data_IF_199477915950
#
_entry.id   IF_199477915950
#
_cell.length_a   1.000
_cell.length_b   1.000
_cell.length_c   1.000
_cell.angle_alpha   90.00
_cell.angle_beta   90.00
_cell.angle_gamma   90.00
#
_symmetry.space_group_name_H-M   'P 1'
#
loop_
_entity.id
_entity.type
_entity.pdbx_description
1 polymer ?
#
# COMPACT_ATOMS: atom_id res chain seq x y z
N UNK A 1 22.01 5.49 30.48
CA UNK A 1 20.39 5.49 29.47
C UNK A 1 19.62 4.93 30.36
N UNK A 2 19.44 4.35 31.93
CA UNK A 2 18.35 3.89 32.25
C UNK A 2 17.14 5.10 33.06
N UNK A 3 17.65 6.40 33.06
CA UNK A 3 17.16 7.04 33.81
C UNK A 3 16.34 8.26 32.40
N UNK A 4 16.75 8.05 31.55
CA UNK A 4 15.82 8.91 30.32
C UNK A 4 14.63 7.98 30.54
N UNK A 5 14.81 6.76 30.38
CA UNK A 5 13.41 6.00 29.83
C UNK A 5 12.49 6.11 31.40
N UNK A 6 12.74 6.17 32.11
CA UNK A 6 12.17 6.06 33.78
C UNK A 6 11.31 7.59 33.26
N UNK A 7 12.32 8.75 32.98
CA UNK A 7 11.98 10.14 33.38
C UNK A 7 10.68 9.97 31.84
N UNK A 8 10.87 9.27 30.41
CA UNK A 8 9.63 9.41 29.56
C UNK A 8 8.37 8.83 30.01
N UNK A 9 8.48 7.47 30.75
CA UNK A 9 6.84 6.70 31.19
C UNK A 9 6.95 7.50 32.36
N UNK A 10 7.19 8.67 33.11
CA UNK A 10 7.01 9.27 34.49
C UNK A 10 6.26 10.34 33.36
N UNK A 11 6.93 10.82 32.92
CA UNK A 11 6.08 12.48 32.11
C UNK A 11 4.65 11.57 31.28
N UNK A 12 4.73 10.37 30.71
CA UNK A 12 3.46 10.06 30.07
C UNK A 12 2.38 9.24 31.19
N UNK A 13 2.76 9.10 32.25
CA UNK A 13 1.90 8.72 33.46
C UNK A 13 1.68 10.32 33.91
N UNK A 14 2.24 11.34 34.30
CA UNK A 14 1.58 12.35 34.84
C UNK A 14 0.81 13.35 33.60
N UNK A 15 0.92 12.92 32.01
CA UNK A 15 0.35 13.70 31.22
C UNK A 15 -1.01 12.31 30.85
N UNK A 16 -1.50 11.53 31.38
CA UNK A 16 -3.09 11.26 31.89
C UNK A 16 -3.42 11.62 33.18
N UNK A 17 -3.48 12.99 32.55
CA UNK A 17 -4.82 13.74 33.59
C UNK A 17 -5.84 12.82 33.29
N UNK A 18 -6.67 12.53 33.90
CA UNK A 18 -7.85 11.80 34.02
C UNK A 18 -8.77 12.80 34.31
N UNK A 19 -9.15 13.42 33.29
CA UNK A 19 -10.59 14.21 33.88
C UNK A 19 -11.07 13.12 34.03
N UNK A 20 -12.16 13.06 35.48
CA UNK A 20 -12.91 11.75 35.21
C UNK A 20 -14.27 12.10 34.37
N UNK A 21 -14.46 11.63 32.70
CA UNK A 21 -15.20 12.14 31.85
C UNK A 21 -16.79 12.26 32.97
N UNK A 22 -17.38 13.13 32.35
CA UNK A 22 -18.77 13.45 32.76
C UNK A 22 -19.21 12.09 32.74
N UNK A 23 -20.24 11.94 33.84
CA UNK A 23 -20.44 10.63 33.57
C UNK A 23 -21.32 9.60 32.63
N UNK A 24 -21.04 10.84 31.52
CA UNK A 24 -22.10 10.04 30.54
C UNK A 24 -21.21 10.23 29.23
N UNK A 25 -19.91 10.27 29.24
CA UNK A 25 -18.93 9.78 27.57
C UNK A 25 -18.15 8.49 27.56
N UNK A 26 -19.21 7.64 28.48
CA UNK A 26 -18.65 6.17 28.03
C UNK A 26 -18.29 5.89 27.07
N UNK A 27 -17.95 6.40 25.77
CA UNK A 27 -17.38 5.92 24.42
C UNK A 27 -16.34 6.64 24.21
N UNK A 28 -15.85 7.19 25.18
CA UNK A 28 -14.79 8.63 24.60
C UNK A 28 -13.12 7.53 23.98
N UNK A 29 -13.37 6.75 24.54
CA UNK A 29 -11.62 5.65 24.72
C UNK A 29 -12.66 4.85 23.27
N UNK A 30 -13.62 4.36 22.88
CA UNK A 30 -13.94 4.02 21.58
C UNK A 30 -14.07 4.33 20.58
N UNK A 31 -13.92 6.00 20.72
CA UNK A 31 -13.75 6.89 19.49
C UNK A 31 -12.34 7.40 19.38
N UNK A 32 -11.69 7.58 20.26
CA UNK A 32 -10.40 7.48 20.02
C UNK A 32 -9.75 6.12 19.04
N UNK A 33 -10.39 5.02 19.10
CA UNK A 33 -9.42 3.97 18.76
C UNK A 33 -9.91 4.15 17.03
N UNK A 34 -10.99 3.94 17.32
CA UNK A 34 -11.14 4.33 16.12
C UNK A 34 -11.37 5.71 15.03
N UNK A 35 -11.22 6.21 15.53
CA UNK A 35 -10.91 7.93 14.83
C UNK A 35 -8.96 7.55 14.62
N UNK A 36 -8.18 6.61 15.33
CA UNK A 36 -7.04 6.11 14.74
C UNK A 36 -7.51 5.45 13.58
N UNK A 37 -8.11 4.43 13.48
CA UNK A 37 -8.38 3.34 12.25
C UNK A 37 -9.01 4.00 11.28
N UNK A 38 -9.95 5.07 11.42
CA UNK A 38 -10.27 5.96 10.25
C UNK A 38 -9.24 6.92 9.91
N UNK A 39 -8.25 7.33 10.76
CA UNK A 39 -7.17 8.07 9.89
C UNK A 39 -6.13 7.60 9.46
N UNK A 40 -6.25 6.14 9.17
CA UNK A 40 -5.38 4.94 8.39
C UNK A 40 -5.99 5.69 6.83
N UNK A 41 -7.02 6.24 6.96
CA UNK A 41 -7.40 6.76 5.32
C UNK A 41 -6.98 8.22 4.97
N UNK A 42 -6.15 8.61 5.79
CA UNK A 42 -5.74 10.23 5.32
C UNK A 42 -4.03 9.78 5.61
N UNK A 43 -3.31 9.30 5.68
CA UNK A 43 -2.10 8.57 5.94
C UNK A 43 -1.51 8.20 5.07
N UNK A 44 0.08 9.10 5.12
CA UNK A 44 0.72 8.93 3.40
C UNK A 44 1.51 7.78 3.94
N UNK A 45 1.26 7.06 3.03
CA UNK A 45 1.68 5.56 2.04
C UNK A 45 3.19 5.49 2.17
N UNK A 46 3.78 5.21 3.09
CA UNK A 46 5.68 5.36 3.29
C UNK A 46 6.08 3.55 2.59
N UNK A 47 5.45 3.69 0.87
CA UNK A 47 6.40 2.18 0.20
C UNK A 47 7.02 3.29 -0.57
N UNK A 48 8.30 2.48 -1.38
CA UNK A 48 8.37 3.10 -2.40
C UNK A 48 8.52 2.35 -3.63
N UNK A 49 7.65 3.76 -4.98
CA UNK A 49 7.06 3.06 -5.96
C UNK A 49 8.03 2.14 -6.33
N UNK A 50 7.43 0.81 -6.72
CA UNK A 50 8.40 -0.01 -7.19
C UNK A 50 8.36 -0.07 -9.02
N UNK A 51 9.76 0.94 -9.41
CA UNK A 51 9.63 0.88 -11.19
C UNK A 51 9.74 -0.48 -11.76
N UNK A 52 9.39 -0.14 -12.96
CA UNK A 52 10.35 -1.36 -14.01
C UNK A 52 11.25 -1.23 -14.43
N UNK A 53 12.20 -2.44 -14.21
CA UNK A 53 13.96 -1.99 -14.36
C UNK A 53 14.10 -2.00 -16.05
N UNK A 54 14.74 -1.44 -16.57
CA UNK A 54 14.27 -0.79 -17.75
C UNK A 54 15.25 -1.45 -18.88
N UNK A 55 15.13 -2.22 -19.98
CA UNK A 55 16.12 -2.49 -20.91
C UNK A 55 17.44 -2.28 -21.11
N UNK A 56 17.18 -0.76 -21.14
CA UNK A 56 18.65 -0.34 -20.96
C UNK A 56 19.82 -0.51 -19.80
N UNK A 57 19.40 -1.06 -18.63
CA UNK A 57 19.95 -1.33 -17.38
C UNK A 57 21.15 -2.59 -17.86
N UNK A 58 20.62 -3.28 -18.30
CA UNK A 58 21.62 -4.34 -19.24
C UNK A 58 22.73 -3.58 -20.42
N UNK A 59 22.19 -2.51 -20.63
CA UNK A 59 23.50 -2.40 -22.18
C UNK A 59 24.71 -2.09 -22.24
N UNK A 60 25.19 -1.83 -20.81
CA UNK A 60 26.79 -1.93 -20.72
C UNK A 60 26.90 -3.25 -20.43
N UNK A 61 26.51 -4.18 -20.08
CA UNK A 61 26.55 -6.09 -19.98
C UNK A 61 26.33 -6.65 -20.86
N UNK A 62 25.70 -6.20 -21.76
CA UNK A 62 25.43 -6.86 -22.89
C UNK A 62 26.88 -6.46 -24.30
N UNK A 63 27.47 -4.88 -23.66
CA UNK A 63 28.22 -4.53 -25.02
C UNK A 63 29.20 -5.37 -24.42
N UNK A 64 29.67 -5.26 -22.87
CA UNK A 64 30.36 -6.16 -22.75
C UNK A 64 30.75 -7.39 -22.87
N UNK A 65 29.83 -8.32 -22.99
CA UNK A 65 29.40 -9.69 -23.70
C UNK A 65 29.27 -9.43 -25.18
N UNK A 66 29.21 -8.33 -26.26
CA UNK A 66 29.39 -8.51 -27.51
C UNK A 66 30.76 -8.23 -27.72
N UNK A 67 31.59 -7.57 -26.38
CA UNK A 67 32.77 -7.22 -27.09
C UNK A 67 33.40 -8.68 -26.43
N UNK A 68 33.58 -9.20 -25.87
CA UNK A 68 34.15 -10.40 -25.81
C UNK A 68 33.42 -12.03 -26.39
N UNK A 69 32.40 -11.86 -27.41
CA UNK A 69 32.24 -12.82 -28.29
C UNK A 69 32.97 -13.08 -28.95
N UNK A 70 32.03 -14.56 -29.58
CA UNK A 70 33.35 -14.98 -30.48
C UNK A 70 33.64 -13.69 -31.92
N UNK A 71 34.81 -14.31 -32.31
CA UNK A 71 35.22 -13.06 -33.31
C UNK A 71 34.38 -13.66 -34.33
N UNK A 72 34.04 -14.97 -35.10
CA UNK A 72 33.30 -15.40 -36.31
C UNK A 72 32.00 -15.18 -36.14
N UNK A 73 31.36 -15.18 -34.51
CA UNK A 73 30.20 -14.92 -34.49
C UNK A 73 29.55 -13.26 -34.87
N UNK A 74 30.49 -12.40 -34.37
CA UNK A 74 30.23 -11.13 -34.13
C UNK A 74 30.91 -10.15 -35.11
N UNK A 75 31.05 -10.75 -36.43
CA UNK A 75 31.75 -10.20 -37.98
C UNK A 75 30.25 -10.48 -38.55
N UNK A 76 29.36 -11.31 -38.56
CA UNK A 76 28.26 -11.48 -38.88
C UNK A 76 27.01 -10.11 -38.20
N UNK A 77 27.26 -9.74 -36.95
CA UNK A 77 27.12 -8.17 -36.53
C UNK A 77 26.95 -6.86 -37.49
N UNK A 78 26.03 -6.30 -37.56
CA UNK A 78 26.33 -4.81 -38.32
C UNK A 78 27.45 -4.12 -37.56
N UNK A 79 28.34 -3.23 -38.32
CA UNK A 79 29.54 -2.91 -38.35
C UNK A 79 29.20 -1.13 -37.89
N UNK A 80 28.39 -1.20 -39.08
CA UNK A 80 27.85 0.52 -38.91
C UNK A 80 26.18 0.44 -38.85
N UNK A 81 25.38 1.88 -38.16
CA UNK A 81 23.94 2.01 -38.75
C UNK A 81 23.52 1.47 -40.18
N UNK A 82 24.43 1.96 -41.05
CA UNK A 82 24.03 1.50 -42.60
C UNK A 82 23.49 0.00 -43.15
N UNK A 83 24.29 -0.90 -42.16
CA UNK A 83 24.47 -1.88 -42.61
C UNK A 83 23.82 -3.03 -41.46
N UNK A 84 22.96 -2.68 -40.89
CA UNK A 84 22.02 -3.15 -39.88
C UNK A 84 20.75 -3.96 -40.37
N UNK A 85 20.64 -4.87 -40.30
CA UNK A 85 19.60 -5.93 -40.84
C UNK A 85 18.43 -6.17 -39.89
N UNK A 86 17.09 -6.27 -40.31
CA UNK A 86 15.79 -6.61 -39.69
C UNK A 86 15.68 -8.02 -39.02
N UNK A 87 16.68 -9.28 -39.67
CA UNK A 87 16.92 -10.36 -39.43
C UNK A 87 18.32 -10.89 -39.84
N UNK A 88 18.74 -11.96 -39.14
CA UNK A 88 19.51 -12.83 -39.50
C UNK A 88 19.73 -13.93 -40.32
N UNK A 89 20.57 -14.29 -41.16
CA UNK A 89 20.17 -15.27 -41.68
C UNK A 89 20.41 -16.90 -40.71
N UNK A 90 21.31 -16.67 -39.93
CA UNK A 90 21.65 -17.07 -38.16
C UNK A 90 20.66 -17.75 -36.85
N UNK A 91 19.61 -16.75 -37.35
CA UNK A 91 18.26 -16.38 -36.67
C UNK A 91 16.95 -17.20 -37.12
N UNK A 92 17.37 -18.42 -38.51
CA UNK A 92 16.17 -18.78 -39.68
C UNK A 92 15.55 -20.22 -38.92
N UNK A 93 17.04 -20.69 -38.35
CA UNK A 93 16.50 -22.28 -37.96
C UNK A 93 16.99 -23.08 -36.79
N UNK A 94 16.94 -23.37 -35.69
CA UNK A 94 17.23 -24.29 -34.56
C UNK A 94 15.94 -23.57 -33.24
N UNK A 95 16.37 -24.31 -32.14
CA UNK A 95 15.30 -24.08 -30.76
C UNK A 95 15.15 -22.78 -30.44
N UNK A 96 16.13 -21.90 -30.97
CA UNK A 96 15.88 -20.61 -30.09
C UNK A 96 15.57 -19.19 -31.02
N UNK A 97 15.14 -19.55 -32.19
CA UNK A 97 14.91 -18.70 -33.21
C UNK A 97 14.18 -17.87 -32.90
N UNK A 98 13.29 -17.61 -32.00
CA UNK A 98 12.06 -16.77 -31.81
C UNK A 98 12.96 -15.57 -30.89
N UNK A 99 13.88 -16.64 -29.67
CA UNK A 99 14.80 -15.95 -28.92
C UNK A 99 16.08 -14.64 -29.82
N UNK A 100 16.54 -15.26 -31.10
CA UNK A 100 17.43 -15.07 -31.35
C UNK A 100 16.65 -13.52 -32.67
N UNK A 101 15.64 -14.12 -32.78
CA UNK A 101 15.17 -13.09 -33.60
C UNK A 101 14.42 -11.23 -32.90
N UNK A 102 13.67 -11.92 -31.57
CA UNK A 102 13.56 -10.87 -30.42
C UNK A 102 14.85 -9.51 -30.12
N UNK A 103 15.94 -10.42 -30.17
CA UNK A 103 17.15 -9.82 -29.87
C UNK A 103 18.44 -9.68 -30.54
N UNK A 104 18.17 -9.60 -31.96
CA UNK A 104 19.20 -9.87 -33.18
C UNK A 104 19.41 -8.42 -33.27
N UNK A 105 18.53 -7.37 -33.34
CA UNK A 105 18.52 -5.89 -34.06
C UNK A 105 19.34 -5.73 -32.59
N UNK A 106 19.07 -5.64 -31.37
CA UNK A 106 19.88 -5.27 -30.12
C UNK A 106 21.45 -5.66 -30.11
N UNK A 107 22.16 -6.52 -30.45
CA UNK A 107 22.84 -7.14 -30.79
C UNK A 107 23.53 -6.14 -31.55
N UNK A 108 23.01 -5.81 -32.47
CA UNK A 108 23.66 -5.26 -34.04
C UNK A 108 23.91 -3.88 -32.78
N UNK A 109 23.19 -3.03 -32.44
CA UNK A 109 22.92 -1.82 -31.89
C UNK A 109 24.80 -2.18 -30.92
N UNK A 110 24.00 -3.00 -30.06
CA UNK A 110 25.50 -3.06 -29.23
C UNK A 110 27.19 -2.86 -29.72
N UNK A 111 27.41 -4.03 -30.89
CA UNK A 111 28.05 -4.17 -31.73
C UNK A 111 28.45 -2.72 -32.03
N UNK A 112 27.96 -2.28 -32.83
CA UNK A 112 28.23 -1.03 -33.40
C UNK A 112 28.70 -0.01 -32.19
N UNK A 113 28.05 0.38 -31.21
CA UNK A 113 28.08 1.18 -30.39
C UNK A 113 29.79 0.50 -29.53
N UNK A 114 30.15 -0.71 -29.72
CA UNK A 114 31.36 -1.03 -29.11
C UNK A 114 32.78 -0.61 -30.25
N UNK A 115 32.18 -1.09 -31.41
CA UNK A 115 32.96 -0.40 -32.33
C UNK A 115 33.19 1.30 -32.74
N UNK A 116 32.19 2.18 -31.80
CA UNK A 116 32.21 3.54 -32.11
C UNK A 116 33.20 4.27 -30.91
N UNK A 117 33.65 3.15 -29.96
CA UNK A 117 34.34 3.32 -29.07
C UNK A 117 36.01 3.15 -29.62
N UNK A 118 36.06 3.76 -30.26
CA UNK A 118 37.38 3.99 -31.21
C UNK A 118 39.03 4.20 -29.74
N UNK A 119 38.41 5.00 -29.14
CA UNK A 119 39.67 5.07 -27.73
C UNK A 119 39.36 3.83 -27.00
N UNK A 120 38.61 3.10 -26.70
CA UNK A 120 38.21 1.98 -25.74
C UNK A 120 38.32 2.65 -24.68
N UNK A 121 37.42 3.87 -24.01
CA UNK A 121 37.19 4.26 -22.77
C UNK A 121 36.43 3.84 -22.30
N UNK A 122 35.35 2.89 -22.57
CA UNK A 122 34.22 2.51 -22.17
C UNK A 122 34.51 0.95 -21.97
N UNK A 123 34.81 0.42 -23.17
CA UNK A 123 35.35 -0.79 -23.72
C UNK A 123 36.68 -1.20 -24.28
N UNK A 124 37.10 -1.80 -22.71
CA UNK A 124 38.54 -2.23 -23.50
C UNK A 124 38.88 -2.55 -24.53
N UNK A 125 40.16 -2.02 -25.62
CA UNK A 125 40.04 -2.70 -26.74
C UNK A 125 41.29 -3.92 -26.53
N UNK A 126 40.44 -5.45 -26.31
CA UNK A 126 41.33 -6.61 -26.12
C UNK A 126 41.61 -7.12 -27.52
N UNK A 127 42.56 -7.52 -28.07
CA UNK A 127 43.42 -8.06 -28.77
C UNK A 127 42.49 -9.38 -29.23
N UNK A 128 42.44 -10.20 -31.10
CA UNK A 128 41.90 -10.65 -30.99
C UNK A 128 42.95 -11.82 -30.61
N UNK A 129 44.30 -12.13 -30.70
CA UNK A 129 44.90 -12.94 -29.94
C UNK A 129 44.47 -13.15 -28.16
N UNK A 130 44.26 -12.30 -27.80
CA UNK A 130 43.82 -12.14 -26.59
C UNK A 130 42.68 -13.25 -26.24
N UNK A 131 41.24 -12.37 -27.18
CA UNK A 131 40.53 -13.28 -27.32
C UNK A 131 40.27 -14.40 -26.80
N UNK A 132 41.07 -15.17 -28.44
CA UNK A 132 41.06 -16.72 -28.48
C UNK A 132 41.78 -17.52 -27.44
N UNK A 133 42.82 -17.19 -26.88
CA UNK A 133 43.62 -17.98 -25.54
C UNK A 133 42.20 -18.54 -24.61
N UNK A 134 42.95 -19.21 -24.08
CA UNK A 134 41.76 -20.40 -23.32
C UNK A 134 41.23 -19.14 -22.07
N UNK A 135 42.17 -18.73 -20.99
CA UNK A 135 41.34 -17.63 -20.47
C UNK A 135 40.55 -16.04 -20.79
N UNK A 136 40.82 -15.99 -22.58
CA UNK A 136 39.97 -15.07 -22.75
C UNK A 136 38.31 -15.74 -23.09
N UNK A 137 38.70 -16.92 -23.81
CA UNK A 137 37.36 -17.40 -23.88
C UNK A 137 36.67 -18.03 -22.50
N UNK A 138 37.59 -18.70 -21.37
CA UNK A 138 36.94 -18.64 -20.13
C UNK A 138 36.08 -17.19 -19.38
N UNK A 139 36.38 -16.55 -20.06
CA UNK A 139 36.16 -15.04 -19.48
C UNK A 139 34.59 -14.54 -20.41
N UNK A 140 35.19 -15.09 -21.39
CA UNK A 140 33.60 -14.59 -22.10
C UNK A 140 32.42 -15.42 -21.71
N UNK A 141 32.70 -16.86 -21.75
CA UNK A 141 31.48 -17.61 -21.07
C UNK A 141 31.07 -17.10 -19.73
N UNK A 142 32.23 -16.97 -18.88
CA UNK A 142 31.63 -16.33 -17.59
C UNK A 142 30.73 -14.71 -17.65
N UNK A 143 31.49 -14.20 -18.34
CA UNK A 143 30.45 -12.33 -18.71
C UNK A 143 29.27 -12.93 -19.31
N UNK A 144 29.09 -13.95 -20.15
CA UNK A 144 28.06 -13.99 -20.66
C UNK A 144 26.54 -14.37 -19.92
N UNK A 145 27.53 -15.74 -18.99
CA UNK A 145 26.41 -16.39 -17.94
C UNK A 145 25.84 -15.39 -16.84
N UNK A 146 26.80 -14.41 -16.57
CA UNK A 146 26.45 -12.97 -15.52
C UNK A 146 25.62 -12.36 -16.53
N UNK A 147 25.47 -11.79 -17.54
CA UNK A 147 25.04 -11.27 -18.42
C UNK A 147 23.07 -12.26 -18.55
N UNK A 148 23.22 -13.16 -18.59
CA UNK A 148 21.85 -13.96 -18.63
C UNK A 148 21.08 -14.32 -17.57
N UNK A 149 22.10 -14.32 -15.99
CA UNK A 149 21.38 -13.78 -14.65
C UNK A 149 21.41 -12.51 -14.72
N UNK A 150 21.78 -11.48 -15.28
CA UNK A 150 20.87 -10.09 -14.80
C UNK A 150 20.00 -9.96 -16.12
N UNK A 151 19.41 -10.67 -17.07
CA UNK A 151 18.48 -10.94 -17.79
C UNK A 151 17.25 -11.34 -16.96
N UNK A 152 17.50 -12.77 -16.59
CA UNK A 152 16.73 -13.27 -15.73
C UNK A 152 16.17 -12.34 -14.46
N UNK A 153 17.09 -12.13 -13.18
CA UNK A 153 16.79 -10.89 -12.64
C UNK A 153 15.58 -9.83 -12.56
N UNK A 154 16.04 -9.34 -14.29
CA UNK A 154 15.11 -8.08 -14.54
C UNK A 154 14.17 -8.70 -15.06
N UNK A 155 13.89 -9.59 -15.39
CA UNK A 155 12.62 -10.38 -15.78
C UNK A 155 12.07 -10.84 -14.79
N UNK A 156 12.61 -11.64 -13.88
CA UNK A 156 11.45 -11.88 -12.60
C UNK A 156 11.21 -10.57 -11.72
N UNK A 157 11.92 -10.06 -11.84
CA UNK A 157 11.29 -8.83 -10.84
C UNK A 157 10.46 -7.93 -11.63
N UNK A 158 10.66 -7.72 -12.96
CA UNK A 158 9.45 -6.73 -13.88
C UNK A 158 7.91 -7.74 -13.95
N UNK A 159 7.98 -9.04 -13.56
CA UNK A 159 7.35 -10.30 -14.05
C UNK A 159 6.18 -9.72 -12.50
N UNK A 160 6.81 -9.78 -11.36
CA UNK A 160 6.39 -9.49 -10.15
C UNK A 160 5.87 -8.25 -10.05
N UNK A 161 6.28 -7.41 -10.15
CA UNK A 161 6.00 -5.76 -10.38
C UNK A 161 4.76 -5.56 -11.23
N UNK A 162 4.41 -6.65 -12.29
CA UNK A 162 3.78 -6.49 -13.26
C UNK A 162 2.25 -7.20 -13.38
N UNK A 163 2.60 -8.22 -11.66
CA UNK A 163 1.43 -8.93 -11.42
C UNK A 163 0.18 -8.25 -10.88
N UNK A 164 -1.32 -8.69 -11.53
CA UNK A 164 -2.01 -7.94 -11.09
C UNK A 164 -2.19 -7.29 -9.50
N UNK A 165 -1.48 -8.80 -8.80
CA UNK A 165 -1.53 -8.66 -7.18
C UNK A 165 -0.44 -8.00 -7.16
N UNK A 166 0.16 -6.82 -7.67
CA UNK A 166 1.06 -6.42 -6.78
C UNK A 166 0.52 -4.84 -5.85
N UNK A 167 -0.07 -4.56 -4.86
CA UNK A 167 -0.63 -3.67 -4.42
C UNK A 167 0.01 -2.16 -4.75
N UNK A 168 -1.14 -1.47 -6.08
CA UNK A 168 -0.64 -0.10 -6.19
C UNK A 168 -0.66 0.67 -5.11
N UNK A 169 -0.16 1.73 -4.79
CA UNK A 169 -0.52 2.95 -3.73
C UNK A 169 -2.24 2.86 -3.59
N UNK A 170 -2.90 2.79 -5.26
CA UNK A 170 -4.14 3.48 -5.73
C UNK A 170 -4.94 2.48 -4.96
N UNK A 171 -4.51 1.06 -5.41
CA UNK A 171 -5.43 0.62 -4.48
C UNK A 171 -5.38 0.31 -3.22
N UNK A 172 -4.23 0.68 -2.17
CA UNK A 172 -4.71 0.76 -1.31
C UNK A 172 -5.33 2.15 -0.76
N UNK A 173 -4.72 2.99 -1.11
CA UNK A 173 -6.34 4.31 -0.73
C UNK A 173 -7.79 3.90 -0.92
N UNK A 174 -8.18 3.39 -2.23
CA UNK A 174 -9.33 3.12 -2.33
C UNK A 174 -9.55 1.79 -1.88
N UNK A 175 -9.13 1.18 -0.58
CA UNK A 175 -9.66 0.03 0.15
C UNK A 175 -9.56 0.50 1.65
N UNK A 176 -8.67 1.54 1.90
CA UNK A 176 -8.50 2.49 2.67
C UNK A 176 -10.47 3.66 2.79
N UNK A 177 -10.28 4.18 1.80
CA UNK A 177 -11.39 4.89 1.58
C UNK A 177 -12.74 4.50 1.98
N UNK A 178 -12.74 2.91 1.08
CA UNK A 178 -14.31 2.14 1.41
C UNK A 178 -14.30 1.91 2.51
N UNK A 179 -13.37 1.20 3.24
CA UNK A 179 -13.40 0.82 5.08
C UNK A 179 -13.41 1.86 5.70
N UNK A 180 -12.94 3.30 5.42
CA UNK A 180 -13.45 4.48 6.20
C UNK A 180 -14.67 5.04 5.96
N UNK A 181 -15.12 5.18 5.00
CA UNK A 181 -16.33 6.17 4.75
C UNK A 181 -17.22 5.29 3.40
N UNK A 182 -16.93 4.05 3.32
CA UNK A 182 -17.89 3.29 2.67
C UNK A 182 -17.85 4.09 0.87
N UNK A 183 -16.97 4.78 0.61
CA UNK A 183 -16.75 5.33 -0.49
C UNK A 183 -15.96 4.35 -1.47
N UNK A 184 -16.83 4.18 -3.19
CA UNK A 184 -16.17 3.28 -4.02
C UNK A 184 -14.79 3.44 -4.29
N UNK A 185 -14.15 4.96 -3.94
CA UNK A 185 -12.74 5.12 -4.64
C UNK A 185 -12.50 6.49 -3.28
N UNK A 186 -11.14 6.64 -3.35
CA UNK A 186 -10.46 7.54 -2.61
C UNK A 186 -10.93 8.90 -3.36
N UNK A 187 -10.62 8.86 -4.15
CA UNK A 187 -11.62 10.43 -5.56
C UNK A 187 -12.89 10.45 -4.64
N UNK A 188 -14.00 9.52 -4.63
CA UNK A 188 -15.15 9.95 -3.98
C UNK A 188 -15.02 9.75 -2.39
N UNK A 189 -14.08 10.27 -1.53
CA UNK A 189 -13.82 10.09 0.19
C UNK A 189 -13.02 11.63 0.18
N UNK A 190 -12.75 12.25 -0.84
CA UNK A 190 -12.21 13.60 -0.95
C UNK A 190 -12.89 14.41 0.01
N UNK A 191 -14.45 14.45 0.24
CA UNK A 191 -14.96 15.72 1.35
C UNK A 191 -14.54 15.21 2.61
N UNK A 192 -14.20 13.92 2.57
CA UNK A 192 -14.31 12.55 3.77
C UNK A 192 -15.40 12.77 4.24
N UNK A 193 -17.03 12.81 3.64
CA UNK A 193 -17.86 12.39 4.02
C UNK A 193 -18.55 10.77 4.35
N UNK A 194 -19.25 10.19 5.28
CA UNK A 194 -19.70 9.25 5.37
C UNK A 194 -20.56 8.95 4.20
N UNK A 195 -19.86 8.17 3.30
CA UNK A 195 -21.40 7.01 2.20
C UNK A 195 -21.72 6.11 2.46
N UNK A 196 -22.49 6.02 3.73
CA UNK A 196 -22.88 4.93 4.22
C UNK A 196 -24.68 4.93 4.12
N UNK A 197 -25.65 4.31 3.92
CA UNK A 197 -27.14 4.49 4.30
C UNK A 197 -27.53 3.88 5.43
N UNK A 198 -27.63 5.21 6.63
CA UNK A 198 -28.47 4.81 7.90
C UNK A 198 -29.68 4.23 7.72
N UNK A 199 -30.22 2.90 7.98
CA UNK A 199 -31.37 2.63 8.48
C UNK A 199 -32.37 3.85 9.18
N UNK A 200 -33.55 3.28 9.46
CA UNK A 200 -34.51 4.51 10.40
C UNK A 200 -34.66 4.36 11.79
N UNK A 201 -33.59 3.20 12.28
CA UNK A 201 -33.77 3.18 13.88
C UNK A 201 -31.93 3.11 13.93
N UNK A 202 -31.74 3.48 15.24
CA UNK A 202 -30.11 3.38 15.58
C UNK A 202 -30.28 1.75 16.05
N UNK A 203 -30.90 1.37 16.51
CA UNK A 203 -31.03 -0.33 16.74
C UNK A 203 -30.79 -1.18 15.63
N UNK A 204 -31.52 -0.93 14.49
CA UNK A 204 -31.21 -1.79 13.15
C UNK A 204 -29.90 -1.29 12.35
N UNK A 205 -29.61 0.24 12.24
CA UNK A 205 -28.87 0.49 11.95
C UNK A 205 -27.58 0.37 12.02
N UNK A 206 -27.46 -0.02 13.86
CA UNK A 206 -25.71 0.14 13.84
C UNK A 206 -25.77 -1.48 15.03
N UNK A 207 -26.65 -2.57 14.19
CA UNK A 207 -26.34 -3.99 14.53
C UNK A 207 -25.68 -4.23 13.38
N UNK A 208 -25.17 -5.29 13.57
CA UNK A 208 -24.19 -6.19 12.07
C UNK A 208 -25.21 -6.57 11.19
N UNK A 209 -24.90 -6.29 9.81
CA UNK A 209 -23.77 -6.29 9.16
C UNK A 209 -23.94 -4.76 9.35
N UNK A 210 -24.92 -4.26 9.41
CA UNK A 210 -25.09 -2.40 8.91
C UNK A 210 -24.26 -1.95 9.63
N UNK A 211 -24.24 -1.79 10.87
CA UNK A 211 -23.64 -0.93 11.57
C UNK A 211 -21.86 -0.83 11.93
N UNK A 212 -21.55 -1.76 10.68
CA UNK A 212 -19.68 -1.95 10.25
C UNK A 212 -19.01 -1.85 8.86
N UNK A 213 -20.31 -1.80 8.08
CA UNK A 213 -19.86 -1.68 6.79
C UNK A 213 -18.84 -0.54 6.21
N UNK A 214 -18.80 0.58 7.28
CA UNK A 214 -17.54 1.08 7.33
C UNK A 214 -17.75 1.79 8.82
N UNK A 215 -16.00 2.17 9.16
CA UNK A 215 -15.71 2.60 10.44
C UNK A 215 -16.29 4.12 10.31
N UNK A 216 -16.69 5.06 9.22
CA UNK A 216 -17.90 6.29 9.76
C UNK A 216 -19.39 5.72 10.06
N UNK A 217 -19.42 5.08 9.53
CA UNK A 217 -20.64 4.38 10.26
C UNK A 217 -20.52 3.76 12.31
N UNK A 218 -19.67 2.85 12.20
CA UNK A 218 -19.16 2.43 13.59
C UNK A 218 -19.73 3.63 14.18
N UNK A 219 -18.35 4.46 14.07
CA UNK A 219 -18.29 5.74 14.57
C UNK A 219 -19.66 6.29 15.29
N UNK A 220 -20.88 7.00 14.15
CA UNK A 220 -22.30 7.61 14.08
C UNK A 220 -22.53 6.59 15.03
N UNK A 221 -22.54 5.18 15.10
CA UNK A 221 -23.45 4.25 15.82
C UNK A 221 -23.30 4.11 17.15
N UNK A 222 -21.66 4.90 17.65
CA UNK A 222 -21.01 4.89 19.22
C UNK A 222 -21.59 6.28 19.78
N UNK A 223 -21.27 7.45 18.57
CA UNK A 223 -21.67 8.47 19.06
C UNK A 223 -22.62 9.72 18.25
N UNK A 224 -23.18 9.29 17.67
CA UNK A 224 -24.61 9.93 16.65
C UNK A 224 -25.66 9.82 17.87
N UNK A 225 -26.25 10.85 18.40
CA UNK A 225 -27.60 10.98 18.83
C UNK A 225 -28.50 10.45 18.48
N UNK A 226 -29.79 9.75 18.82
CA UNK A 226 -30.95 9.57 18.60
C UNK A 226 -31.98 10.60 19.34
N UNK A 227 -33.22 11.10 18.38
CA UNK A 227 -34.28 11.95 19.44
C UNK A 227 -34.41 11.83 20.56
N UNK A 228 -34.21 10.38 21.24
CA UNK A 228 -34.85 9.94 21.96
C UNK A 228 -33.57 10.21 23.72
N UNK A 229 -32.10 10.12 22.86
CA UNK A 229 -31.07 10.46 24.12
C UNK A 229 -31.20 11.93 24.72
N UNK A 230 -30.24 11.99 25.67
CA UNK A 230 -29.84 12.93 26.38
C UNK A 230 -28.45 13.16 26.78
N UNK A 231 -27.90 11.93 26.43
CA UNK A 231 -25.96 11.68 26.80
C UNK A 231 -25.18 12.18 25.41
N UNK A 232 -24.29 12.82 26.05
CA UNK A 232 -22.95 12.98 25.19
C UNK A 232 -22.07 11.65 25.46
N UNK A 233 -22.44 10.81 24.70
CA UNK A 233 -21.56 9.66 24.20
C UNK A 233 -20.31 9.30 24.46
N UNK A 234 -19.82 10.42 23.10
CA UNK A 234 -18.56 10.31 22.66
C UNK A 234 -17.61 11.72 23.66
N UNK A 235 -18.75 12.73 24.04
CA UNK A 235 -17.98 13.86 24.98
C UNK A 235 -19.20 14.79 23.85
N UNK A 236 -18.84 16.21 24.79
CA UNK A 236 -20.05 17.47 24.52
C UNK A 236 -19.07 17.53 22.81
N UNK A 237 -17.78 17.55 21.99
CA UNK A 237 -17.52 17.67 20.65
C UNK A 237 -18.62 16.64 19.38
N UNK A 238 -18.12 15.57 20.11
CA UNK A 238 -18.37 14.15 18.98
C UNK A 238 -19.93 13.82 19.25
N UNK A 239 -20.64 14.45 20.41
CA UNK A 239 -21.91 13.81 20.45
C UNK A 239 -22.44 15.40 20.91
N UNK A 240 -22.92 16.50 20.50
CA UNK A 240 -22.95 17.44 21.24
C UNK A 240 -24.80 17.63 21.30
N UNK A 241 -24.88 18.21 22.51
CA UNK A 241 -26.46 18.07 22.88
C UNK A 241 -27.18 18.78 22.17
N UNK A 242 -27.07 19.87 20.98
CA UNK A 242 -27.98 19.89 20.14
C UNK A 242 -28.39 19.75 18.70
N UNK A 243 -27.46 18.24 18.45
CA UNK A 243 -27.19 17.24 17.62
C UNK A 243 -28.80 16.25 17.43
N UNK A 244 -29.19 16.36 18.75
CA UNK A 244 -30.63 15.74 18.85
C UNK A 244 -31.55 15.72 17.69
N UNK A 245 -31.07 14.43 16.93
CA UNK A 245 -32.40 14.38 15.42
C UNK A 245 -32.62 12.81 15.49
N UNK A 246 -33.50 12.67 14.78
CA UNK A 246 -34.46 11.59 14.38
C UNK A 246 -33.61 10.45 13.42
N UNK A 247 -33.06 9.03 13.83
CA UNK A 247 -32.63 8.47 13.52
C UNK A 247 -32.65 8.19 11.92
N UNK A 248 -32.13 8.89 10.69
CA UNK A 248 -32.82 8.28 9.35
C UNK A 248 -31.35 8.72 8.60
N UNK A 249 -30.98 8.45 7.15
CA UNK A 249 -30.66 8.69 6.25
C UNK A 249 -30.06 9.67 5.89
N UNK A 250 -30.99 10.96 5.77
CA UNK A 250 -30.77 12.26 5.43
C UNK A 250 -30.20 13.09 6.55
N UNK A 251 -29.96 12.70 7.88
CA UNK A 251 -29.55 12.83 8.95
C UNK A 251 -28.06 12.27 9.53
N UNK A 252 -27.27 11.68 8.68
CA UNK A 252 -26.51 11.06 8.40
C UNK A 252 -24.88 12.21 8.86
N UNK A 253 -25.16 13.35 7.60
CA UNK A 253 -23.81 14.19 7.62
C UNK A 253 -23.67 15.19 9.03
N UNK A 254 -24.92 15.06 9.26
CA UNK A 254 -25.46 16.05 10.61
C UNK A 254 -24.83 15.08 12.00
N UNK A 255 -25.12 13.81 11.70
CA UNK A 255 -24.73 13.31 12.98
C UNK A 255 -23.39 12.45 12.62
N UNK A 256 -22.44 12.57 11.58
CA UNK A 256 -21.14 12.24 11.29
C UNK A 256 -20.17 13.97 11.41
N UNK A 257 -20.86 14.86 11.04
CA UNK A 257 -19.95 16.05 11.04
C UNK A 257 -18.71 16.38 12.32
N UNK A 258 -19.70 16.04 13.64
CA UNK A 258 -19.39 16.30 14.97
C UNK A 258 -18.30 15.14 15.12
N UNK A 259 -18.39 14.33 15.15
CA UNK A 259 -17.24 12.45 15.16
C UNK A 259 -16.18 13.23 14.59
N UNK A 260 -16.42 13.61 13.02
CA UNK A 260 -15.43 13.53 12.21
C UNK A 260 -14.74 14.71 12.34
N UNK A 261 -14.74 16.01 13.37
CA UNK A 261 -14.37 17.21 13.57
C UNK A 261 -13.33 16.60 14.33
N UNK A 262 -13.71 15.55 15.69
CA UNK A 262 -12.62 15.13 16.10
C UNK A 262 -11.46 14.15 15.60
N UNK A 263 -11.96 13.37 15.02
CA UNK A 263 -11.27 12.25 14.01
C UNK A 263 -10.41 13.53 13.46
N UNK A 264 -10.55 14.52 12.67
CA UNK A 264 -9.71 15.06 11.94
C UNK A 264 -8.68 16.05 12.39
N UNK A 265 -8.90 16.21 14.14
CA UNK A 265 -8.13 16.83 14.73
C UNK A 265 -6.90 16.17 14.71
N UNK A 266 -6.53 14.70 14.49
CA UNK A 266 -5.27 13.90 15.10
C UNK A 266 -4.83 14.28 13.73
N UNK A 267 -3.20 14.05 13.96
CA UNK A 267 -2.24 14.16 12.82
C UNK A 267 -2.44 12.65 12.20
N UNK A 268 -2.84 13.08 11.02
CA UNK A 268 -2.05 12.33 9.72
C UNK A 268 -1.10 11.25 10.04
N UNK A 269 -0.80 9.95 10.20
CA UNK A 269 0.01 9.00 9.78
C UNK A 269 0.98 8.53 8.96
N UNK A 270 2.43 8.43 9.13
CA UNK A 270 2.95 7.41 8.08
C UNK A 270 2.92 6.37 7.86
N UNK A 271 1.86 5.36 6.81
CA UNK A 271 1.52 3.97 6.45
C UNK A 271 2.47 3.04 6.43
N UNK A 272 2.82 2.19 7.27
CA UNK A 272 3.66 1.09 7.06
C UNK A 272 2.61 -0.30 7.49
N UNK A 273 3.17 -1.07 6.96
CA UNK A 273 2.02 -2.30 7.15
C UNK A 273 2.01 -3.12 9.20
N UNK A 274 2.92 -2.92 9.63
CA UNK A 274 3.02 -2.51 10.75
C UNK A 274 2.04 -1.73 11.75
N UNK A 275 1.84 -0.40 11.53
CA UNK A 275 1.06 0.34 12.16
C UNK A 275 -0.87 0.41 11.46
N UNK A 276 -0.60 -0.43 10.42
CA UNK A 276 -2.02 -0.79 10.03
C UNK A 276 -2.39 -1.66 10.95
N UNK A 277 -1.72 -2.82 10.89
CA UNK A 277 -2.04 -4.10 11.87
C UNK A 277 -2.43 -3.83 13.61
N UNK A 278 -1.15 -2.77 13.74
CA UNK A 278 -1.60 -2.29 15.52
C UNK A 278 -2.86 -1.55 15.48
N UNK A 279 -3.01 -0.56 14.48
CA UNK A 279 -4.02 0.20 14.49
C UNK A 279 -5.37 -0.66 14.57
N UNK A 280 -5.32 -1.49 13.86
CA UNK A 280 -6.77 -2.67 13.80
C UNK A 280 -6.95 -3.94 15.09
N UNK A 281 -5.66 -4.17 15.05
CA UNK A 281 -5.56 -5.15 16.38
C UNK A 281 -6.50 -4.23 17.97
N UNK A 282 -5.70 -2.85 17.93
CA UNK A 282 -6.47 -1.82 18.91
C UNK A 282 -7.63 -1.89 18.98
N UNK A 283 -8.56 -0.97 17.50
CA UNK A 283 -10.07 -1.68 17.07
C UNK A 283 -10.57 -2.53 18.11
N UNK A 284 -9.99 -4.01 17.42
CA UNK A 284 -10.69 -4.86 18.22
C UNK A 284 -10.41 -5.26 19.32
N UNK A 285 -9.64 -5.01 19.81
CA UNK A 285 -9.45 -4.72 21.42
C UNK A 285 -10.70 -4.24 22.13
N UNK A 286 -11.42 -3.49 21.61
CA UNK A 286 -12.47 -2.41 22.18
C UNK A 286 -13.67 -3.29 21.61
N UNK A 287 -13.63 -4.09 21.62
CA UNK A 287 -14.81 -5.16 21.23
C UNK A 287 -14.98 -6.09 22.73
N UNK A 288 -16.41 -5.77 23.09
CA UNK A 288 -16.77 -6.77 24.33
C UNK A 288 -17.63 -7.66 24.10
N UNK A 289 -17.46 -8.60 25.36
CA UNK A 289 -18.68 -9.70 25.09
C UNK A 289 -19.92 -9.28 26.38
N UNK A 290 -21.17 -9.30 26.07
CA UNK A 290 -22.56 -8.43 26.76
C UNK A 290 -23.33 -10.28 26.41
N UNK A 291 -24.09 -10.36 28.10
CA UNK A 291 -24.97 -11.37 28.16
C UNK A 291 -24.56 -12.11 28.90
N UNK A 292 -24.69 -13.17 29.24
CA UNK A 292 -25.21 -14.32 30.11
C UNK A 292 -25.51 -15.53 29.27
N UNK A 293 -24.64 -17.07 28.75
CA UNK A 293 -24.84 -17.31 28.09
C UNK A 293 -25.98 -18.63 28.46
N UNK A 294 -26.79 -18.09 26.93
CA UNK A 294 -28.09 -18.44 26.59
C UNK A 294 -29.35 -18.04 26.07
N UNK A 295 -29.19 -16.68 26.37
CA UNK A 295 -30.71 -15.97 25.43
C UNK A 295 -30.04 -14.79 25.60
N UNK A 296 -28.93 -14.11 25.73
CA UNK A 296 -28.86 -12.70 25.05
C UNK A 296 -26.91 -12.17 24.60
N UNK A 297 -26.50 -13.04 24.59
CA UNK A 297 -24.82 -13.16 24.39
C UNK A 297 -24.90 -12.17 22.94
N UNK A 298 -23.96 -11.26 22.89
CA UNK A 298 -23.70 -10.44 21.92
C UNK A 298 -21.81 -10.09 21.92
N UNK A 299 -21.25 -9.69 20.77
CA UNK A 299 -20.43 -8.83 21.17
C UNK A 299 -20.72 -7.14 20.47
N UNK A 300 -20.24 -6.31 21.46
CA UNK A 300 -20.74 -4.98 21.59
C UNK A 300 -19.37 -4.31 21.23
N UNK A 301 -19.37 -3.10 20.60
CA UNK A 301 -18.39 -2.17 20.70
C UNK A 301 -19.22 -0.78 21.27
N UNK A 302 -17.88 -0.18 22.22
CA UNK A 302 -19.04 1.44 22.80
C UNK A 302 -19.92 0.64 23.99
N UNK A 303 -21.11 0.84 24.94
CA UNK A 303 -21.40 0.92 25.85
C UNK A 303 -23.31 0.17 25.25
N UNK A 304 -23.21 -0.59 25.61
CA UNK A 304 -24.23 -1.39 25.33
C UNK A 304 -25.33 -1.73 26.24
N UNK A 305 -26.94 -1.32 25.94
CA UNK A 305 -28.17 -1.53 26.73
C UNK A 305 -27.70 -2.81 27.58
N UNK A 306 -28.84 -2.83 28.39
CA UNK A 306 -28.42 -3.79 29.39
C UNK A 306 -29.40 -5.15 28.75
N UNK A 307 -29.98 -5.13 27.53
CA UNK A 307 -30.87 -6.25 27.44
C UNK A 307 -29.32 -6.42 25.56
N UNK A 308 -27.98 -5.73 25.79
CA UNK A 308 -26.95 -6.17 24.87
C UNK A 308 -27.11 -5.36 23.82
N UNK A 309 -28.55 -4.50 23.31
CA UNK A 309 -28.59 -3.77 22.47
C UNK A 309 -27.48 -2.25 22.11
N UNK A 310 -27.81 -1.84 20.93
CA UNK A 310 -27.52 -0.26 20.48
C UNK A 310 -28.55 1.04 20.80
N UNK A 311 -29.29 0.63 21.58
CA UNK A 311 -30.20 1.68 21.76
C UNK A 311 -30.18 3.34 22.46
N UNK A 312 -28.82 2.97 23.23
CA UNK A 312 -28.44 3.63 24.08
C UNK A 312 -27.54 5.14 23.98
#
# INVERSE_FOLDING_TARGET
MYSTLTIALLTLALLRQVYQAPKDHKNAADLQVLCDLMNLAKGSIAAPTLEQIPESALDDLERINISLADLKWRSTLAATAKDKKKDSQDCKSGADKEVCKAHYSRWEDHNIAVLEDTKGQKFPKISNDKLETTLGRSIAIAVSGLTAKAQAIRQDFNTVIGAPETPSHDKIRNLLAKAAYGASSSADAADKGCKVTLDNSRATACKLPAGASAVCETLICLCGRDSAQDKELCGAVASPSNANAAWASPQRDAKWAPVRSVCDAQAAQKLTPTYIRQTLAAALKRIKHCGDAGSNEALVLGTAHTDCSCQS
#
